data_IF_321288030862
#
_entry.id   IF_321288030862
#
_cell.length_a   1.000
_cell.length_b   1.000
_cell.length_c   1.000
_cell.angle_alpha   90.00
_cell.angle_beta   90.00
_cell.angle_gamma   90.00
#
_symmetry.space_group_name_H-M   'P 1'
#
loop_
_entity.id
_entity.type
_entity.pdbx_description
1 polymer ?
#
# COMPACT_ATOMS: atom_id res chain seq x y z
N UNK A 1 -17.96 -9.49 -10.57
CA UNK A 1 -16.73 -9.88 -10.72
C UNK A 1 -16.08 -8.79 -11.58
N UNK A 2 -17.19 -7.41 -11.84
CA UNK A 2 -16.22 -6.05 -12.46
C UNK A 2 -15.69 -5.14 -10.81
N UNK A 3 -16.20 -5.29 -9.65
CA UNK A 3 -15.72 -4.57 -8.62
C UNK A 3 -13.99 -4.88 -8.37
N UNK A 4 -13.28 -5.87 -8.98
CA UNK A 4 -11.91 -5.95 -8.29
C UNK A 4 -10.71 -5.61 -9.42
N UNK A 5 -11.22 -5.68 -10.48
CA UNK A 5 -10.20 -5.02 -11.64
C UNK A 5 -10.44 -3.35 -11.17
N UNK A 6 -11.76 -2.47 -11.08
CA UNK A 6 -11.37 -1.97 -10.70
C UNK A 6 -11.10 -1.01 -9.39
N UNK A 7 -10.67 -2.00 -8.43
CA UNK A 7 -9.84 -1.65 -7.36
C UNK A 7 -8.08 -1.38 -8.00
N UNK A 8 -7.79 -2.04 -8.23
CA UNK A 8 -6.78 -2.82 -8.61
C UNK A 8 -6.18 -1.48 -9.75
N UNK A 9 -7.13 -1.23 -10.58
CA UNK A 9 -6.89 -0.25 -11.53
C UNK A 9 -7.05 1.30 -10.37
N UNK A 10 -7.72 1.14 -9.71
CA UNK A 10 -7.52 2.98 -8.85
C UNK A 10 -5.63 2.69 -7.73
N UNK A 11 -5.93 1.64 -7.53
CA UNK A 11 -4.62 1.28 -6.65
C UNK A 11 -3.47 1.88 -7.92
N UNK A 12 -3.09 1.07 -9.07
CA UNK A 12 -2.21 1.50 -10.19
C UNK A 12 -2.15 2.52 -10.57
N UNK A 13 -3.74 3.61 -10.38
CA UNK A 13 -2.91 4.97 -10.91
C UNK A 13 -2.52 5.73 -9.51
N UNK A 14 -3.20 5.63 -8.69
CA UNK A 14 -2.27 5.83 -7.25
C UNK A 14 -0.58 6.18 -7.19
N UNK A 15 -0.10 4.44 -7.45
CA UNK A 15 0.90 4.06 -7.88
C UNK A 15 1.75 4.89 -8.77
N UNK A 16 1.27 5.09 -9.96
CA UNK A 16 1.91 5.93 -11.35
C UNK A 16 1.73 7.56 -10.72
N UNK A 17 0.87 7.94 -9.94
CA UNK A 17 0.55 9.28 -9.86
C UNK A 17 1.90 9.69 -8.78
N UNK A 18 2.35 8.71 -7.93
CA UNK A 18 3.22 8.70 -6.75
C UNK A 18 4.43 8.56 -7.44
N UNK A 19 5.05 8.08 -8.44
CA UNK A 19 6.11 8.10 -9.37
C UNK A 19 6.17 9.44 -10.04
N UNK A 20 5.13 9.89 -10.18
CA UNK A 20 5.07 11.16 -11.22
C UNK A 20 5.53 12.46 -10.41
N UNK A 21 5.12 11.96 -9.20
CA UNK A 21 5.72 13.00 -7.73
C UNK A 21 7.31 12.92 -7.70
N UNK A 22 7.46 11.85 -7.15
CA UNK A 22 9.29 11.52 -6.97
C UNK A 22 9.81 11.85 -8.23
N UNK A 23 9.89 11.47 -9.27
CA UNK A 23 10.64 12.40 -10.72
C UNK A 23 10.49 13.95 -10.82
N UNK A 24 9.52 14.28 -10.26
CA UNK A 24 9.64 15.92 -9.95
C UNK A 24 10.68 16.18 -9.05
N UNK A 25 11.52 15.24 -8.24
CA UNK A 25 12.67 16.08 -8.12
C UNK A 25 12.86 15.95 -6.28
N UNK A 26 13.74 16.39 -5.87
CA UNK A 26 14.33 16.09 -4.42
C UNK A 26 13.65 17.04 -3.02
N UNK A 27 12.50 17.36 -3.51
CA UNK A 27 11.33 18.26 -2.60
C UNK A 27 11.03 17.77 -1.29
N UNK A 28 11.16 17.33 -0.52
CA UNK A 28 10.42 16.94 1.09
C UNK A 28 8.95 16.92 0.63
N UNK A 29 8.32 17.97 0.41
CA UNK A 29 7.13 18.44 0.53
C UNK A 29 6.26 17.22 -1.04
N UNK A 30 6.97 17.05 -1.81
CA UNK A 30 6.63 15.88 -3.16
C UNK A 30 6.97 14.61 -2.70
N UNK A 31 7.70 13.80 -2.28
CA UNK A 31 7.95 12.48 -1.57
C UNK A 31 7.05 12.87 -0.15
N UNK A 32 6.72 13.79 0.81
CA UNK A 32 5.40 13.60 1.29
C UNK A 32 4.28 13.17 0.84
N UNK A 33 3.93 13.60 -0.30
CA UNK A 33 2.68 14.09 -0.79
C UNK A 33 2.60 12.53 -1.99
N UNK A 34 3.61 12.08 -2.51
CA UNK A 34 3.99 10.45 -3.13
C UNK A 34 3.46 9.48 -2.29
N UNK A 35 4.21 9.78 -1.32
CA UNK A 35 3.89 9.08 -0.15
C UNK A 35 2.48 8.76 0.78
N UNK A 36 1.33 10.12 0.46
CA UNK A 36 0.03 9.92 1.20
C UNK A 36 -0.32 8.94 -0.43
N UNK A 37 0.21 8.75 -1.68
CA UNK A 37 -0.52 8.33 -3.07
C UNK A 37 -0.49 6.69 -2.28
N UNK A 38 0.68 6.58 -2.01
CA UNK A 38 1.49 4.80 -1.79
C UNK A 38 0.44 4.41 -0.78
N UNK A 39 0.52 5.07 0.30
CA UNK A 39 -0.23 4.52 1.45
C UNK A 39 -2.18 4.04 1.31
N UNK A 40 -2.52 5.22 0.30
CA UNK A 40 -3.69 5.39 -0.18
C UNK A 40 -3.80 3.71 -1.28
N UNK A 41 -2.96 3.65 -2.25
CA UNK A 41 -2.90 2.23 -2.70
C UNK A 41 -2.74 0.96 -2.37
N UNK A 42 -1.33 1.03 -0.94
CA UNK A 42 -1.56 0.02 -0.35
C UNK A 42 -2.64 -0.33 0.50
N UNK A 43 -3.59 0.79 0.72
CA UNK A 43 -4.77 0.54 1.62
C UNK A 43 -5.85 -0.21 0.58
N UNK A 44 -5.63 0.39 -0.32
CA UNK A 44 -6.81 -0.05 -1.42
C UNK A 44 -6.58 -1.93 -1.04
N UNK A 45 -5.21 -2.53 -1.68
CA UNK A 45 -4.42 -3.89 -1.78
C UNK A 45 -4.85 -4.29 -0.82
N UNK A 46 -4.86 -4.00 0.32
CA UNK A 46 -5.28 -4.99 1.92
C UNK A 46 -6.32 -4.61 1.47
N UNK A 47 -7.55 -3.60 1.72
CA UNK A 47 -8.80 -3.76 1.41
C UNK A 47 -9.48 -5.28 0.35
N UNK A 48 -8.92 -5.26 -0.86
CA UNK A 48 -8.90 -6.24 -1.50
C UNK A 48 -8.41 -7.45 -0.99
N UNK A 49 -7.03 -7.59 -0.37
CA UNK A 49 -7.08 -9.18 -0.02
C UNK A 49 -7.59 -9.51 0.96
N UNK A 50 -8.10 -8.36 1.97
CA UNK A 50 -8.70 -8.88 3.13
C UNK A 50 -10.19 -8.82 3.12
N UNK A 51 -11.13 -8.07 2.51
CA UNK A 51 -12.20 -7.23 2.80
C UNK A 51 -12.32 -6.71 3.94
N UNK A 52 -11.66 -6.21 4.19
CA UNK A 52 -11.68 -5.08 5.72
C UNK A 52 -12.16 -3.65 4.92
N UNK A 53 -13.47 -3.51 6.19
CA UNK A 53 -13.50 -1.71 5.72
C UNK A 53 -13.23 -0.63 6.44
N UNK A 54 -13.12 0.53 6.16
CA UNK A 54 -12.12 1.79 5.90
C UNK A 54 -11.91 1.72 7.77
N UNK A 55 -12.78 1.49 9.01
CA UNK A 55 -12.63 1.64 10.01
C UNK A 55 -12.09 0.29 10.91
N UNK A 56 -11.73 -0.88 9.91
CA UNK A 56 -10.87 -2.04 10.29
C UNK A 56 -9.50 -2.11 9.71
N UNK A 57 -9.55 -1.42 9.06
CA UNK A 57 -8.12 -1.43 8.34
C UNK A 57 -7.04 -0.63 8.70
N UNK A 58 -7.58 0.69 9.59
CA UNK A 58 -6.67 1.65 10.35
C UNK A 58 -6.49 0.71 11.85
N UNK A 59 -7.08 -0.45 12.26
CA UNK A 59 -6.50 -1.24 13.35
C UNK A 59 -5.43 -2.26 12.74
N UNK A 60 -4.24 -1.90 13.80
CA UNK A 60 -2.71 -3.08 13.14
C UNK A 60 -3.08 -4.17 13.77
N UNK A 61 -4.29 -4.36 14.70
CA UNK A 61 -4.64 -5.79 15.43
C UNK A 61 -5.22 -6.54 14.22
N UNK A 62 -6.35 -5.74 13.61
CA UNK A 62 -7.44 -6.44 12.90
C UNK A 62 -6.51 -6.44 11.35
N UNK A 63 -5.74 -5.76 10.65
CA UNK A 63 -4.87 -6.29 9.85
C UNK A 63 -4.36 -7.81 10.37
N UNK A 64 -3.63 -7.50 11.06
CA UNK A 64 -2.21 -8.70 11.47
C UNK A 64 -3.02 -9.47 11.61
N UNK A 65 -4.49 -9.61 12.16
CA UNK A 65 -5.84 -10.91 12.33
C UNK A 65 -5.80 -11.48 10.84
N UNK A 66 -5.65 -10.64 9.87
CA UNK A 66 -6.54 -10.89 8.83
C UNK A 66 -5.19 -11.47 7.54
N UNK A 67 -4.50 -10.80 7.99
CA UNK A 67 -3.32 -11.32 7.24
C UNK A 67 -2.70 -13.27 7.57
N UNK A 68 -2.90 -13.27 8.79
CA UNK A 68 -2.90 -14.33 9.51
C UNK A 68 -3.07 -15.72 8.52
N UNK A 69 -4.40 -15.58 8.03
CA UNK A 69 -5.03 -16.50 7.68
C UNK A 69 -4.51 -17.24 6.05
N UNK A 70 -3.64 -16.76 5.55
CA UNK A 70 -3.00 -16.95 4.57
C UNK A 70 -1.95 -18.14 5.21
N UNK A 71 -1.19 -18.21 6.17
CA UNK A 71 -0.17 -18.83 6.43
C UNK A 71 0.83 -18.85 5.69
N UNK A 72 1.64 -17.75 4.84
CA UNK A 72 2.47 -17.93 4.61
C UNK A 72 3.87 -16.90 4.41
N UNK A 73 4.94 -17.03 4.24
CA UNK A 73 5.82 -15.76 4.59
C UNK A 73 5.63 -14.53 3.98
N UNK A 74 5.31 -14.53 2.39
CA UNK A 74 4.50 -13.13 2.12
C UNK A 74 3.55 -12.15 2.52
N UNK A 75 2.61 -12.68 2.98
CA UNK A 75 1.28 -12.60 3.72
C UNK A 75 2.02 -11.35 4.85
N UNK A 76 2.49 -12.30 5.53
CA UNK A 76 3.45 -11.79 6.61
C UNK A 76 4.11 -10.35 6.68
N UNK A 77 5.26 -10.58 5.31
CA UNK A 77 5.47 -9.40 4.97
C UNK A 77 5.21 -8.01 4.20
N UNK A 78 3.69 -8.11 3.57
CA UNK A 78 2.87 -7.15 3.02
C UNK A 78 2.12 -6.71 4.29
N UNK A 79 1.87 -7.72 5.37
CA UNK A 79 1.31 -7.01 6.63
C UNK A 79 2.12 -5.97 7.25
N UNK A 80 3.58 -6.52 7.35
CA UNK A 80 4.52 -5.72 8.30
C UNK A 80 4.39 -4.66 7.15
N UNK A 81 4.84 -4.77 6.06
CA UNK A 81 4.91 -3.33 4.61
C UNK A 81 3.89 -2.58 5.44
N UNK A 82 2.52 -2.74 5.26
CA UNK A 82 1.50 -2.04 5.60
C UNK A 82 1.49 -1.35 6.68
N UNK A 83 1.71 -2.22 7.96
CA UNK A 83 1.58 -1.39 9.44
C UNK A 83 3.05 -0.39 9.54
N UNK A 84 4.31 -1.17 8.85
CA UNK A 84 5.22 0.26 9.29
C UNK A 84 4.80 1.49 8.09
N UNK A 85 4.32 1.77 6.91
CA UNK A 85 3.93 2.55 6.00
C UNK A 85 2.70 3.08 6.71
N UNK A 86 1.85 2.75 7.41
CA UNK A 86 0.74 3.53 9.10
C UNK A 86 1.90 4.18 9.46
N UNK A 87 2.85 3.67 10.06
CA UNK A 87 3.36 4.56 11.31
C UNK A 87 3.99 5.53 11.18
N UNK A 88 4.22 5.62 9.58
CA UNK A 88 5.05 7.22 8.74
C UNK A 88 4.29 7.95 8.55
N UNK A 89 2.77 7.64 8.52
CA UNK A 89 2.27 9.07 8.17
C UNK A 89 1.93 10.18 8.86
N UNK A 90 2.50 9.81 10.49
CA UNK A 90 2.40 10.94 10.74
C UNK A 90 3.56 11.76 10.54
N UNK A 91 4.53 11.30 10.20
CA UNK A 91 6.18 12.20 10.44
C UNK A 91 6.25 13.77 9.18
N UNK A 92 6.62 14.09 9.75
CA UNK A 92 6.54 15.60 8.91
C UNK A 92 7.37 15.85 7.44
N UNK A 93 8.18 14.77 7.37
CA UNK A 93 8.89 14.93 5.93
C UNK A 93 9.64 13.01 6.26
N UNK A 94 9.30 12.59 4.76
CA UNK A 94 9.55 11.37 4.30
C UNK A 94 10.49 11.32 3.25
N UNK A 95 12.05 10.71 3.44
CA UNK A 95 12.75 10.66 3.03
C UNK A 95 12.29 9.70 0.89
N UNK A 96 12.89 10.55 0.04
CA UNK A 96 12.28 10.47 -1.41
C UNK A 96 12.60 8.74 -1.37
N UNK A 97 14.03 8.14 -1.28
CA UNK A 97 13.95 7.25 -1.44
C UNK A 97 13.47 5.77 -0.70
N UNK A 98 12.76 6.25 0.96
CA UNK A 98 11.98 5.28 1.36
C UNK A 98 10.58 5.44 0.60
N UNK A 99 9.93 5.98 -0.25
CA UNK A 99 8.65 6.23 -0.83
C UNK A 99 8.36 5.55 -2.22
N UNK A 100 10.28 5.95 -2.70
CA UNK A 100 9.95 4.95 -4.09
C UNK A 100 10.38 3.19 -3.55
N UNK A 101 11.32 2.84 -2.78
CA UNK A 101 10.88 1.58 -2.16
C UNK A 101 9.74 1.22 -1.58
N UNK A 102 8.72 2.16 -1.69
CA UNK A 102 7.52 1.69 -0.67
C UNK A 102 6.66 1.77 -2.37
N UNK A 103 6.58 2.54 -3.30
CA UNK A 103 5.98 2.26 -4.62
C UNK A 103 6.46 1.11 -5.20
N UNK A 104 7.39 0.76 -4.98
CA UNK A 104 8.24 -0.98 -5.78
C UNK A 104 7.36 -1.64 -5.11
N UNK A 105 7.72 -1.67 -3.76
CA UNK A 105 6.85 -2.82 -2.61
C UNK A 105 5.23 -3.07 -3.11
N UNK A 106 4.55 -1.67 -3.26
CA UNK A 106 2.91 -1.67 -3.44
C UNK A 106 2.83 -2.64 -4.80
N UNK A 107 3.42 -2.21 -5.77
CA UNK A 107 3.40 -3.10 -6.99
C UNK A 107 3.73 -4.08 -6.97
N UNK A 108 4.52 -4.94 -6.25
CA UNK A 108 4.58 -6.38 -5.74
C UNK A 108 3.96 -6.96 -4.91
N UNK A 109 3.45 -6.19 -4.15
CA UNK A 109 2.19 -6.71 -2.72
C UNK A 109 0.79 -6.70 -4.24
N UNK A 110 0.56 -5.78 -4.82
CA UNK A 110 -0.50 -5.72 -5.80
C UNK A 110 -0.14 -6.90 -6.92
N UNK A 111 0.19 -7.66 -7.51
CA UNK A 111 0.74 -8.56 -8.03
C UNK A 111 0.56 -10.11 -7.68
N UNK A 112 0.87 -10.04 -5.48
CA UNK A 112 1.06 -10.79 -4.92
C UNK A 112 -0.56 -11.24 -4.85
N UNK A 113 -1.30 -10.13 -4.80
CA UNK A 113 -2.83 -10.14 -4.22
C UNK A 113 -3.22 -10.58 -5.27
N UNK A 114 -3.22 -10.33 -6.74
CA UNK A 114 -4.08 -10.66 -8.24
C UNK A 114 -3.70 -12.81 -8.19
N UNK A 115 -2.61 -12.34 -8.15
CA UNK A 115 -2.24 -14.12 -7.89
C UNK A 115 -3.10 -14.78 -7.40
N UNK A 116 -3.22 -14.54 -5.99
CA UNK A 116 -3.94 -15.12 -4.22
C UNK A 116 -5.51 -14.99 -4.42
N UNK A 117 -6.15 -14.33 -5.33
CA UNK A 117 -7.37 -14.20 -5.90
C UNK A 117 -7.95 -14.86 -6.93
N UNK A 118 -7.53 -15.62 -7.63
CA UNK A 118 -7.29 -16.09 -8.66
C UNK A 118 -8.05 -17.91 -8.49
#
# INVERSE_FOLDING_TARGET
MEVTMTNFYAAEKKLTFADFLISRGEGDTYASAAYKHTLAAVTIIVQELTNLEEPAIRSPQLVAKAFKRFNEPKAAAYSKFYLDLMKLAGKPTIPANNVEEAIRKARDFMEWVKDHKV
#
